data_IF_026045194284
#
_entry.id   IF_026045194284
#
_cell.length_a   1.000
_cell.length_b   1.000
_cell.length_c   1.000
_cell.angle_alpha   90.00
_cell.angle_beta   90.00
_cell.angle_gamma   90.00
#
_symmetry.space_group_name_H-M   'P 1'
#
loop_
_entity.id
_entity.type
_entity.pdbx_description
1 polymer ?
#
# COMPACT_ATOMS: atom_id res chain seq x y z
N UNK A 1 6.41 9.15 3.18
CA UNK A 1 5.41 9.18 3.32
C UNK A 1 4.56 10.20 3.13
N UNK A 2 3.82 10.66 1.88
CA UNK A 2 3.04 11.53 2.62
C UNK A 2 1.79 11.43 2.55
N UNK A 3 0.84 12.40 3.49
CA UNK A 3 -0.91 12.45 3.79
C UNK A 3 -1.40 11.89 2.29
N UNK A 4 -2.07 10.59 2.95
CA UNK A 4 -2.92 10.11 1.65
C UNK A 4 -2.19 8.71 0.24
N UNK A 5 -1.04 9.02 0.60
CA UNK A 5 0.02 7.79 0.04
C UNK A 5 -0.11 6.38 0.91
N UNK A 6 -0.66 5.49 0.01
CA UNK A 6 -0.92 4.24 -0.09
C UNK A 6 0.45 3.24 0.35
N UNK A 7 0.85 2.27 1.49
CA UNK A 7 1.78 1.35 1.21
C UNK A 7 1.24 0.10 1.65
N UNK A 8 1.79 -1.19 1.43
CA UNK A 8 1.69 -2.35 1.70
C UNK A 8 2.39 -2.52 2.79
N UNK A 9 1.92 -3.58 4.00
CA UNK A 9 2.53 -3.79 5.05
C UNK A 9 2.57 -5.79 5.12
N UNK A 10 3.54 -6.10 5.54
CA UNK A 10 3.46 -7.70 5.73
C UNK A 10 2.70 -7.91 7.10
N UNK A 11 1.50 -8.65 7.19
CA UNK A 11 0.49 -8.97 8.70
C UNK A 11 0.28 -10.55 8.45
N UNK A 12 1.35 -10.99 9.55
CA UNK A 12 1.73 -12.71 9.23
C UNK A 12 1.87 -12.99 8.26
N UNK A 13 0.96 -14.14 7.25
CA UNK A 13 1.13 -14.87 6.42
C UNK A 13 0.69 -14.21 5.06
N UNK A 14 -0.12 -12.70 5.62
CA UNK A 14 -0.78 -11.91 4.30
C UNK A 14 0.02 -10.35 4.57
N UNK A 15 -0.63 -9.52 3.42
CA UNK A 15 -0.45 -8.66 3.46
C UNK A 15 -1.47 -7.37 3.40
N UNK A 16 -1.10 -6.46 4.40
CA UNK A 16 -2.06 -5.49 4.22
C UNK A 16 -1.75 -3.95 3.97
N UNK A 17 -3.12 -3.72 3.45
CA UNK A 17 -2.79 -1.81 2.87
C UNK A 17 -2.95 -1.15 4.01
N UNK A 18 -2.30 -0.08 4.08
CA UNK A 18 -2.13 0.86 5.09
C UNK A 18 -2.17 2.29 4.04
N UNK A 19 -3.14 3.30 4.63
CA UNK A 19 -3.19 4.93 3.85
C UNK A 19 -2.34 5.99 5.00
N UNK A 20 -1.56 6.44 4.68
CA UNK A 20 -0.96 7.40 5.82
C UNK A 20 -1.84 8.71 5.86
N UNK A 21 -2.48 8.78 7.15
CA UNK A 21 -3.58 9.52 7.60
C UNK A 21 -2.83 10.36 7.64
N UNK A 22 -1.29 10.66 8.50
CA UNK A 22 -0.70 11.73 9.45
C UNK A 22 0.66 11.64 8.73
N UNK A 23 1.21 12.86 8.42
CA UNK A 23 2.20 12.71 7.76
C UNK A 23 3.64 13.91 8.54
N UNK A 24 3.88 14.53 9.08
CA UNK A 24 4.70 15.35 9.83
C UNK A 24 6.28 15.27 9.31
N UNK A 25 6.83 16.38 9.60
CA UNK A 25 8.78 16.25 9.37
C UNK A 25 9.23 14.95 10.32
N UNK A 26 8.65 14.56 11.40
CA UNK A 26 9.34 13.65 12.47
C UNK A 26 8.64 12.20 12.55
N UNK A 27 7.12 12.64 12.47
CA UNK A 27 6.30 11.48 12.09
C UNK A 27 4.91 11.11 11.33
N UNK A 28 4.99 9.62 10.96
CA UNK A 28 4.27 9.42 10.42
C UNK A 28 2.87 8.18 10.96
N UNK A 29 1.81 8.66 10.46
CA UNK A 29 0.75 7.60 10.97
C UNK A 29 0.27 7.24 10.20
N UNK A 30 0.04 5.61 10.00
CA UNK A 30 -0.60 5.03 9.07
C UNK A 30 -1.54 4.36 9.33
N UNK A 31 -2.90 4.03 9.05
CA UNK A 31 -4.10 3.17 9.35
C UNK A 31 -4.52 1.93 8.55
N UNK A 32 -4.90 1.10 8.52
CA UNK A 32 -4.97 0.33 7.73
C UNK A 32 -6.71 0.54 7.33
N UNK A 33 -6.72 0.46 5.45
CA UNK A 33 -7.92 0.78 4.66
C UNK A 33 -8.79 -0.21 5.34
N UNK A 34 -10.17 0.99 5.26
CA UNK A 34 -11.29 0.11 5.97
C UNK A 34 -11.71 -0.28 4.74
N UNK A 35 -12.40 -1.53 4.66
CA UNK A 35 -12.69 -2.46 3.32
C UNK A 35 -11.73 -3.17 2.24
N UNK A 36 -10.57 -2.70 2.58
CA UNK A 36 -9.78 -3.60 1.94
C UNK A 36 -9.53 -5.16 2.68
N UNK A 37 -9.10 -6.42 1.66
CA UNK A 37 -8.80 -7.45 2.10
C UNK A 37 -7.53 -7.72 2.19
N UNK A 38 -6.87 -8.89 3.05
CA UNK A 38 -5.69 -9.60 3.19
C UNK A 38 -5.14 -9.82 1.76
N UNK A 39 -4.20 -9.66 1.31
CA UNK A 39 -3.36 -10.55 -0.02
C UNK A 39 -2.73 -11.30 0.66
N UNK A 40 -2.84 -12.44 -0.50
CA UNK A 40 -1.52 -13.33 0.59
C UNK A 40 -0.60 -13.09 -0.78
N UNK A 41 -0.73 -12.60 -2.00
CA UNK A 41 0.02 -12.52 -3.09
C UNK A 41 1.29 -11.04 -2.67
N UNK A 42 2.39 -11.02 -2.35
CA UNK A 42 2.95 -9.55 -2.80
C UNK A 42 2.79 -8.53 -3.76
N UNK A 43 2.62 -9.58 -4.92
CA UNK A 43 2.58 -8.45 -6.38
C UNK A 43 0.96 -8.04 -6.12
N UNK A 44 0.13 -8.15 -5.87
CA UNK A 44 -1.85 -8.45 -6.07
C UNK A 44 -1.65 -6.87 -4.91
N UNK A 45 -1.21 -7.25 -3.32
CA UNK A 45 -1.06 -5.43 -2.78
C UNK A 45 -0.51 -4.83 -3.39
N UNK A 46 0.71 -5.24 -4.26
CA UNK A 46 1.48 -3.87 -4.37
C UNK A 46 0.81 -3.24 -5.66
N UNK A 47 -0.10 -4.40 -6.88
CA UNK A 47 -0.76 -3.60 -7.62
C UNK A 47 -2.37 -3.00 -7.34
N UNK A 48 -2.46 -3.17 -6.20
CA UNK A 48 -3.62 -2.19 -5.56
C UNK A 48 -2.95 -1.24 -4.90
N UNK A 49 -2.00 -1.04 -4.12
CA UNK A 49 -1.00 0.35 -3.69
C UNK A 49 -0.99 0.71 -4.59
N UNK A 50 -0.67 0.59 -5.95
CA UNK A 50 -0.43 1.31 -6.95
C UNK A 50 -1.42 1.75 -7.63
N UNK A 51 -2.64 0.83 -7.80
CA UNK A 51 -3.80 1.77 -7.98
C UNK A 51 -4.46 2.95 -6.90
N UNK A 52 -4.73 2.32 -5.64
CA UNK A 52 -5.06 3.23 -4.95
C UNK A 52 -3.81 5.02 -4.96
N UNK A 53 -2.51 4.59 -5.01
CA UNK A 53 -1.66 6.07 -5.22
C UNK A 53 -2.44 6.67 -6.54
N UNK A 54 -2.76 6.07 -7.77
CA UNK A 54 -2.82 6.61 -8.86
C UNK A 54 -1.55 6.54 -9.48
N UNK A 55 -0.58 5.39 -8.91
CA UNK A 55 0.43 4.84 -9.42
C UNK A 55 0.58 4.62 -10.60
N UNK A 56 1.36 4.58 -11.85
CA UNK A 56 1.68 4.11 -13.04
C UNK A 56 2.17 2.68 -12.85
N UNK A 57 1.32 1.56 -13.07
CA UNK A 57 1.71 0.16 -12.68
C UNK A 57 2.29 -0.26 -14.58
N UNK A 58 3.45 -0.11 -14.22
CA UNK A 58 4.31 -0.69 -15.33
C UNK A 58 4.70 -1.87 -14.69
N UNK A 59 4.03 -3.01 -15.32
CA UNK A 59 4.22 -3.97 -15.57
C UNK A 59 5.29 -4.41 -15.90
N UNK A 60 6.19 -4.77 -15.26
CA UNK A 60 7.65 -5.56 -15.74
C UNK A 60 7.42 -6.07 -16.52
N UNK A 61 7.48 -5.82 -17.90
CA UNK A 61 7.15 -6.58 -18.95
C UNK A 61 8.84 -8.20 -18.82
N UNK A 62 9.02 -9.28 -18.53
CA UNK A 62 9.84 -9.98 -19.08
C UNK A 62 10.76 -9.48 -20.17
N UNK A 63 11.92 -9.05 -20.11
CA UNK A 63 12.39 -8.82 -21.20
C UNK A 63 13.14 -10.61 -21.20
#
# INVERSE_FOLDING_TARGET
>A
MKKGEYSYHPYGRHFRIYVCIYADSRTTTSDPVPGEPFYTDREEARKRVYELNGWNYKQRHPR
#
